data_IF_666130632801
#
_entry.id   IF_666130632801
#
_cell.length_a   1.000
_cell.length_b   1.000
_cell.length_c   1.000
_cell.angle_alpha   90.00
_cell.angle_beta   90.00
_cell.angle_gamma   90.00
#
_symmetry.space_group_name_H-M   'P 1'
#
loop_
_entity.id
_entity.type
_entity.pdbx_description
1 polymer ?
#
# COMPACT_ATOMS: atom_id res chain seq x y z
N UNK A 1 -48.18 37.47 15.01
CA UNK A 1 -47.66 36.57 16.05
C UNK A 1 -48.34 34.92 15.17
N UNK A 2 -47.26 34.45 15.34
CA UNK A 2 -45.80 33.96 16.17
C UNK A 2 -45.06 32.91 15.30
N UNK A 3 -43.85 33.37 14.73
CA UNK A 3 -42.69 32.47 14.65
C UNK A 3 -42.80 30.73 13.93
N UNK A 4 -42.51 30.64 12.72
CA UNK A 4 -42.15 29.16 12.50
C UNK A 4 -40.73 29.14 12.70
N UNK A 5 -40.23 28.39 13.18
CA UNK A 5 -38.43 27.62 13.16
C UNK A 5 -38.03 27.54 11.90
N UNK A 6 -37.37 28.59 11.66
CA UNK A 6 -36.16 28.33 10.50
C UNK A 6 -34.50 28.73 11.22
N UNK A 7 -34.38 26.93 11.99
CA UNK A 7 -33.11 27.27 11.79
C UNK A 7 -31.98 26.32 10.81
N UNK A 8 -31.45 26.16 10.13
CA UNK A 8 -30.52 27.24 9.95
C UNK A 8 -29.68 26.83 8.97
N UNK A 9 -28.93 27.59 8.42
CA UNK A 9 -27.90 27.41 7.84
C UNK A 9 -27.15 26.22 6.24
N UNK A 10 -28.09 26.88 5.46
CA UNK A 10 -27.84 26.44 3.88
C UNK A 10 -25.84 26.79 4.02
N UNK A 11 -25.32 26.03 3.93
CA UNK A 11 -23.70 25.82 3.64
C UNK A 11 -23.48 24.73 2.22
N UNK A 12 -23.28 25.07 1.26
CA UNK A 12 -22.73 24.34 0.17
C UNK A 12 -23.10 23.03 -0.09
N UNK A 13 -23.59 22.98 -1.44
CA UNK A 13 -23.22 22.02 -2.54
C UNK A 13 -21.70 21.98 -2.75
N UNK A 14 -21.20 21.28 -2.04
CA UNK A 14 -19.42 21.02 -2.38
C UNK A 14 -19.59 19.95 -2.77
N UNK A 15 -19.75 19.57 -3.96
CA UNK A 15 -18.74 18.55 -5.23
C UNK A 15 -18.98 17.32 -4.59
N UNK A 16 -19.34 16.64 -5.45
CA UNK A 16 -18.96 15.46 -6.41
C UNK A 16 -17.26 15.63 -6.55
N UNK A 17 -16.69 14.63 -5.70
CA UNK A 17 -15.21 14.85 -5.80
C UNK A 17 -13.87 15.57 -5.14
N UNK A 18 -13.80 14.48 -3.66
CA UNK A 18 -12.77 14.76 -3.43
C UNK A 18 -12.28 14.28 -1.95
N UNK A 19 -10.94 13.17 -2.00
CA UNK A 19 -10.95 12.47 -0.56
C UNK A 19 -10.60 13.31 0.25
N UNK A 20 -10.87 13.39 1.71
CA UNK A 20 -10.25 13.87 2.60
C UNK A 20 -11.35 14.02 4.07
N UNK A 21 -10.62 12.90 5.19
CA UNK A 21 -10.31 12.86 6.19
C UNK A 21 -11.95 13.83 6.84
N UNK A 22 -12.76 12.16 7.54
CA UNK A 22 -13.24 12.88 8.85
C UNK A 22 -12.88 11.59 9.58
N UNK A 23 -11.39 10.92 10.56
CA UNK A 23 -11.16 10.36 11.06
C UNK A 23 -11.76 10.97 12.95
N UNK A 24 -12.69 10.61 12.85
CA UNK A 24 -13.34 11.00 14.41
C UNK A 24 -12.75 10.92 15.58
N UNK A 25 -11.64 11.47 15.74
CA UNK A 25 -10.70 10.82 16.55
C UNK A 25 -11.53 10.95 18.43
N UNK A 26 -11.82 10.31 18.45
CA UNK A 26 -12.79 9.67 20.09
C UNK A 26 -11.19 9.31 21.20
N UNK A 27 -11.66 10.19 21.62
CA UNK A 27 -10.35 9.95 23.01
C UNK A 27 -10.44 8.76 23.72
N UNK A 28 -9.39 7.82 23.66
CA UNK A 28 -9.82 6.46 24.78
C UNK A 28 -8.95 5.61 24.60
N UNK A 29 -7.61 5.08 24.81
CA UNK A 29 -6.99 4.42 25.44
C UNK A 29 -6.23 2.91 24.12
N UNK A 30 -5.06 2.75 24.76
CA UNK A 30 -4.01 2.13 24.00
C UNK A 30 -3.18 1.82 22.62
N UNK A 31 -2.54 2.41 22.25
CA UNK A 31 -1.57 2.88 21.26
C UNK A 31 -1.68 1.54 20.36
N UNK A 32 -2.63 1.72 19.27
CA UNK A 32 -2.48 0.80 18.11
C UNK A 32 -1.61 1.11 17.04
N UNK A 33 -0.48 0.37 17.13
CA UNK A 33 0.48 0.80 15.78
C UNK A 33 0.02 0.29 14.40
N UNK A 34 0.57 1.38 13.89
CA UNK A 34 0.42 1.78 12.42
C UNK A 34 0.98 0.13 11.64
N UNK A 35 0.65 -0.39 10.53
CA UNK A 35 1.04 -0.97 9.13
C UNK A 35 2.66 -1.06 9.52
N UNK A 36 3.08 -0.09 9.19
CA UNK A 36 4.92 0.28 9.25
C UNK A 36 5.19 -0.17 10.45
N UNK A 37 5.11 0.24 11.74
CA UNK A 37 5.55 -0.36 12.72
C UNK A 37 5.27 -1.76 13.34
N UNK A 38 3.90 -2.00 13.07
CA UNK A 38 3.97 -3.52 13.40
C UNK A 38 4.48 -4.45 12.90
N UNK A 39 4.77 -4.51 11.25
CA UNK A 39 5.11 -4.90 10.24
C UNK A 39 6.79 -5.12 10.70
N UNK A 40 7.39 -3.70 10.62
CA UNK A 40 8.88 -3.79 10.88
C UNK A 40 9.07 -4.26 12.16
N UNK A 41 8.19 -4.43 13.45
CA UNK A 41 8.60 -5.15 14.50
C UNK A 41 8.63 -6.69 14.69
N UNK A 42 7.97 -7.50 13.51
CA UNK A 42 7.85 -8.87 13.20
C UNK A 42 8.49 -9.44 11.61
N UNK A 43 9.35 -8.34 11.35
CA UNK A 43 9.81 -8.68 10.06
C UNK A 43 11.33 -8.13 10.34
N UNK A 44 12.10 -8.64 10.94
CA UNK A 44 13.93 -8.24 11.46
C UNK A 44 14.74 -8.33 10.53
N UNK A 45 14.58 -9.56 9.79
CA UNK A 45 15.34 -10.13 8.26
C UNK A 45 14.83 -9.01 6.68
N UNK A 46 14.03 -8.35 7.15
CA UNK A 46 13.91 -7.54 5.75
C UNK A 46 13.35 -6.01 6.39
N UNK A 47 13.59 -5.00 5.19
CA UNK A 47 13.95 -3.35 4.95
C UNK A 47 12.10 -3.07 3.93
N UNK A 48 12.05 -2.22 4.24
CA UNK A 48 10.71 -1.60 3.78
C UNK A 48 11.56 -1.01 2.17
N UNK A 49 10.44 -1.33 0.88
CA UNK A 49 10.42 -1.32 -0.56
C UNK A 49 11.34 0.03 -0.67
N UNK A 50 10.94 1.26 0.26
CA UNK A 50 11.60 2.86 -0.30
C UNK A 50 12.51 2.92 0.22
N UNK A 51 13.11 1.86 1.01
CA UNK A 51 14.93 2.36 1.09
C UNK A 51 15.78 1.60 0.44
N UNK A 52 15.26 0.33 -0.22
CA UNK A 52 15.90 -0.53 -1.35
C UNK A 52 15.24 -0.12 -3.17
N UNK A 53 15.31 0.90 -3.14
CA UNK A 53 14.63 1.23 -4.82
C UNK A 53 16.04 0.82 -5.95
N UNK A 54 17.02 1.18 -5.54
CA UNK A 54 18.07 0.61 -6.71
C UNK A 54 18.37 -1.22 -6.91
N UNK A 55 18.39 -1.59 -5.65
CA UNK A 55 17.77 -2.84 -5.79
C UNK A 55 16.99 -3.96 -6.44
N UNK A 56 15.43 -3.20 -5.39
CA UNK A 56 14.13 -3.75 -6.03
C UNK A 56 14.24 -3.46 -7.51
N UNK A 57 14.85 -2.89 -8.58
CA UNK A 57 14.46 -2.24 -10.03
C UNK A 57 15.35 -3.50 -10.38
N UNK A 58 16.37 -3.89 -9.71
CA UNK A 58 17.43 -4.85 -10.33
C UNK A 58 17.04 -6.06 -10.11
N UNK A 59 16.44 -6.50 -9.20
CA UNK A 59 15.76 -7.94 -9.01
C UNK A 59 14.94 -8.02 -9.70
N UNK A 60 13.75 -7.18 -10.22
CA UNK A 60 12.85 -7.19 -10.76
C UNK A 60 12.95 -7.73 -12.24
N UNK A 61 13.85 -7.56 -12.70
CA UNK A 61 14.56 -7.57 -14.32
C UNK A 61 15.45 -8.98 -14.13
N UNK A 62 15.89 -9.63 -12.93
CA UNK A 62 16.75 -10.57 -12.51
C UNK A 62 15.83 -12.24 -12.69
N UNK A 63 16.00 -12.94 -13.46
CA UNK A 63 14.77 -14.10 -13.44
C UNK A 63 14.83 -14.93 -12.18
N UNK A 64 16.07 -14.68 -11.52
CA UNK A 64 16.58 -16.22 -10.48
C UNK A 64 16.30 -15.42 -9.17
N UNK A 65 16.59 -13.98 -8.98
CA UNK A 65 16.83 -13.56 -7.40
C UNK A 65 14.97 -13.22 -7.03
N UNK A 66 14.88 -12.89 -6.11
CA UNK A 66 14.05 -12.77 -4.80
C UNK A 66 12.62 -13.26 -5.74
N UNK A 67 12.42 -14.63 -5.64
CA UNK A 67 11.74 -15.32 -6.61
C UNK A 67 10.59 -15.22 -5.68
N UNK A 68 10.25 -15.64 -4.28
CA UNK A 68 9.37 -15.84 -3.41
C UNK A 68 8.16 -14.08 -3.36
N UNK A 69 9.67 -13.12 -3.16
CA UNK A 69 8.77 -11.24 -3.46
C UNK A 69 7.84 -11.30 -4.22
N UNK A 70 8.85 -11.73 -5.73
CA UNK A 70 7.98 -11.41 -7.05
C UNK A 70 6.78 -12.24 -7.08
N UNK A 71 6.75 -13.34 -6.72
CA UNK A 71 5.35 -13.73 -6.69
C UNK A 71 4.42 -13.71 -5.72
N UNK A 72 4.74 -13.34 -4.66
CA UNK A 72 4.03 -12.52 -4.21
C UNK A 72 3.36 -10.90 -4.30
N UNK A 73 4.10 -10.98 -4.77
CA UNK A 73 4.18 -9.62 -5.88
C UNK A 73 2.90 -9.13 -6.96
N UNK A 74 3.03 -10.20 -7.51
CA UNK A 74 2.46 -10.76 -8.69
C UNK A 74 1.02 -11.11 -8.13
N UNK A 75 1.08 -12.15 -7.38
CA UNK A 75 -0.33 -12.39 -6.39
C UNK A 75 -1.23 -11.67 -5.93
N UNK A 76 -0.64 -10.22 -5.25
CA UNK A 76 -1.27 -8.94 -4.30
C UNK A 76 -1.33 -7.70 -5.54
N UNK A 77 -0.92 -7.38 -6.37
CA UNK A 77 -0.95 -6.01 -6.81
C UNK A 77 -2.15 -5.91 -7.54
N UNK A 78 -3.04 -7.08 -8.36
CA UNK A 78 -4.34 -6.41 -8.58
C UNK A 78 -4.68 -6.35 -7.01
N UNK A 79 -5.12 -6.58 -6.26
CA UNK A 79 -6.05 -6.40 -5.40
C UNK A 79 -5.22 -4.99 -4.58
N UNK A 80 -3.84 -4.26 -4.59
CA UNK A 80 -3.29 -3.14 -4.25
C UNK A 80 -4.22 -1.95 -4.52
N UNK A 81 -5.52 -1.32 -4.11
CA UNK A 81 -6.44 -0.34 -4.49
C UNK A 81 -6.34 1.04 -3.46
N UNK A 82 -6.80 2.42 -4.25
CA UNK A 82 -6.60 3.38 -3.42
C UNK A 82 -5.51 3.91 -3.91
N UNK A 83 -4.53 3.65 -4.95
CA UNK A 83 -3.46 4.87 -4.90
C UNK A 83 -3.61 6.07 -5.86
N UNK A 84 -3.46 7.21 -5.13
CA UNK A 84 -3.64 8.52 -6.33
C UNK A 84 -2.87 8.76 -6.31
N UNK A 85 -3.13 8.84 -7.92
CA UNK A 85 -1.85 9.43 -9.16
C UNK A 85 -1.18 8.21 -9.31
N UNK A 86 -1.81 6.97 -9.53
CA UNK A 86 -0.66 6.09 -10.06
C UNK A 86 -1.30 5.01 -10.84
N UNK A 87 -1.38 4.22 -11.87
CA UNK A 87 -2.24 3.48 -12.57
C UNK A 87 -1.58 2.05 -12.24
N UNK A 88 -2.32 1.12 -11.66
CA UNK A 88 -1.68 -0.15 -11.79
C UNK A 88 -1.31 -0.63 -13.52
N UNK A 89 0.04 -1.56 -12.64
CA UNK A 89 0.30 -1.73 -14.04
C UNK A 89 -0.02 -2.56 -14.65
N UNK A 90 -0.38 -2.99 -15.67
CA UNK A 90 -0.95 -4.44 -16.98
C UNK A 90 -0.43 -5.56 -16.28
N UNK A 91 -1.58 -6.55 -16.61
CA UNK A 91 -1.29 -7.42 -16.06
C UNK A 91 -0.33 -8.54 -16.79
N UNK A 92 -0.06 -8.04 -18.15
CA UNK A 92 0.79 -8.75 -19.29
C UNK A 92 2.41 -8.39 -18.73
N UNK A 93 2.59 -7.37 -17.88
CA UNK A 93 3.75 -6.60 -17.40
C UNK A 93 4.17 -7.19 -16.17
N UNK A 94 3.01 -7.81 -15.01
CA UNK A 94 3.10 -7.89 -13.92
C UNK A 94 3.31 -9.30 -13.81
N UNK A 95 2.51 -10.47 -15.19
CA UNK A 95 2.56 -11.85 -15.26
C UNK A 95 4.51 -12.30 -15.31
N UNK A 96 5.25 -11.44 -16.05
CA UNK A 96 6.59 -11.33 -16.36
C UNK A 96 7.29 -11.56 -15.00
N UNK A 97 7.03 -11.33 -13.82
CA UNK A 97 7.80 -11.36 -12.73
C UNK A 97 7.79 -13.10 -12.10
N UNK A 98 7.08 -13.85 -12.62
CA UNK A 98 7.00 -14.70 -12.78
C UNK A 98 7.01 -16.14 -13.84
N UNK A 99 7.42 -14.62 -15.25
CA UNK A 99 7.82 -15.85 -16.29
C UNK A 99 8.80 -16.46 -17.01
N UNK A 100 9.23 -16.82 -18.54
CA UNK A 100 10.41 -17.35 -18.78
C UNK A 100 11.01 -16.07 -19.07
N UNK A 101 10.10 -14.81 -19.55
CA UNK A 101 11.00 -13.76 -19.89
C UNK A 101 10.59 -12.68 -18.48
N UNK A 102 11.53 -12.00 -17.66
CA UNK A 102 11.44 -11.09 -16.97
C UNK A 102 11.33 -9.81 -17.39
N UNK A 103 10.70 -8.99 -16.68
CA UNK A 103 10.45 -7.27 -17.12
C UNK A 103 11.31 -7.00 -17.58
N UNK A 104 11.17 -5.79 -18.43
CA UNK A 104 12.07 -4.40 -19.02
C UNK A 104 12.16 -3.66 -18.16
N UNK A 105 13.29 -2.49 -18.06
CA UNK A 105 13.87 -1.89 -17.18
C UNK A 105 12.55 -0.91 -17.22
N UNK A 106 11.87 -0.83 -17.59
CA UNK A 106 11.05 0.61 -17.36
C UNK A 106 9.76 -0.40 -17.09
N UNK A 107 9.20 -1.96 -17.70
CA UNK A 107 8.35 -2.30 -16.53
C UNK A 107 8.48 -2.55 -15.08
N UNK A 108 9.78 -2.71 -14.97
CA UNK A 108 10.44 -3.09 -13.57
C UNK A 108 10.20 -1.81 -12.73
N UNK A 109 10.51 -0.54 -13.51
CA UNK A 109 10.50 0.60 -12.53
C UNK A 109 8.86 1.39 -12.36
N UNK A 110 8.09 0.94 -13.71
CA UNK A 110 6.56 0.70 -13.34
C UNK A 110 5.79 -0.13 -12.26
N UNK A 111 6.29 -1.17 -12.26
CA UNK A 111 5.74 -2.28 -11.25
C UNK A 111 6.44 -1.55 -9.63
N UNK A 112 7.77 -1.16 -9.61
CA UNK A 112 8.02 -0.99 -8.55
C UNK A 112 7.47 0.68 -7.77
N UNK A 113 7.25 1.14 -8.76
CA UNK A 113 6.70 2.26 -8.30
C UNK A 113 5.19 2.65 -8.01
N UNK A 114 4.48 1.87 -8.52
CA UNK A 114 3.41 1.60 -8.41
C UNK A 114 3.24 1.29 -7.21
N UNK A 115 3.93 -0.19 -6.39
CA UNK A 115 4.00 -0.75 -5.30
C UNK A 115 4.54 0.07 -4.09
N UNK A 116 5.68 0.74 -4.66
CA UNK A 116 5.71 2.16 -3.43
C UNK A 116 5.06 2.83 -3.03
N UNK A 117 4.05 3.36 -3.86
CA UNK A 117 3.00 4.52 -4.44
C UNK A 117 1.99 3.79 -2.86
N UNK A 118 1.56 2.71 -2.98
CA UNK A 118 0.75 1.92 -2.70
C UNK A 118 1.17 1.42 -0.73
N UNK A 119 2.51 1.04 -0.96
CA UNK A 119 2.94 0.85 -0.08
C UNK A 119 2.65 1.95 1.34
N UNK A 120 2.96 3.54 0.92
CA UNK A 120 3.55 4.76 1.21
C UNK A 120 2.36 5.36 1.69
N UNK A 121 0.80 4.78 1.18
CA UNK A 121 -0.20 5.30 1.39
C UNK A 121 -1.10 4.37 2.45
N UNK A 122 -0.45 3.29 2.63
CA UNK A 122 -1.24 2.02 4.19
C UNK A 122 0.28 2.25 5.14
N UNK A 123 1.16 3.03 5.12
CA UNK A 123 2.70 2.65 6.15
C UNK A 123 1.40 3.41 7.26
N UNK A 124 0.97 4.44 7.45
CA UNK A 124 0.18 5.00 8.47
C UNK A 124 -1.08 4.20 8.86
N UNK A 125 -1.86 3.46 8.03
CA UNK A 125 -2.81 3.23 8.65
C UNK A 125 -2.93 2.28 9.54
N UNK A 126 -3.88 2.56 10.68
CA UNK A 126 -3.80 2.24 11.90
C UNK A 126 -4.27 0.42 11.72
N UNK A 127 -3.24 -0.11 12.88
CA UNK A 127 -3.34 -1.28 12.35
C UNK A 127 -4.72 -2.18 13.69
N UNK A 128 -5.56 -2.83 13.12
CA UNK A 128 -6.83 -3.09 14.69
C UNK A 128 -6.51 -5.12 13.87
N UNK A 129 -6.57 -5.77 15.32
CA UNK A 129 -6.57 -7.23 14.97
C UNK A 129 -8.09 -7.62 14.86
N UNK A 130 -8.94 -6.94 15.84
CA UNK A 130 -10.43 -7.15 15.22
C UNK A 130 -11.36 -6.91 13.78
N UNK A 131 -10.53 -6.56 13.24
CA UNK A 131 -11.26 -6.22 11.92
C UNK A 131 -10.56 -6.80 11.22
N UNK A 132 -11.29 -8.10 9.97
CA UNK A 132 -11.03 -9.13 9.15
C UNK A 132 -10.12 -8.40 8.28
N UNK A 133 -10.96 -7.12 7.22
CA UNK A 133 -10.50 -6.30 6.14
C UNK A 133 -8.88 -5.55 6.40
N UNK A 134 -8.92 -5.20 7.77
CA UNK A 134 -7.81 -4.76 7.98
C UNK A 134 -6.75 -5.75 7.81
N UNK A 135 -6.72 -6.90 8.62
CA UNK A 135 -5.51 -8.12 8.75
C UNK A 135 -5.30 -8.70 7.26
N UNK A 136 -6.20 -8.52 6.13
CA UNK A 136 -5.77 -9.24 5.04
C UNK A 136 -4.95 -8.08 4.21
N UNK A 137 -5.47 -6.58 4.33
CA UNK A 137 -4.59 -5.40 3.76
C UNK A 137 -3.21 -5.24 4.41
N UNK A 138 -3.29 -5.77 5.65
CA UNK A 138 -2.01 -5.49 6.76
C UNK A 138 -0.82 -7.08 6.32
N UNK A 139 -1.52 -8.02 5.61
CA UNK A 139 -0.48 -9.24 5.84
C UNK A 139 -0.49 -9.17 3.79
N UNK A 140 -1.07 -7.68 3.21
CA UNK A 140 -0.53 -8.09 2.21
C UNK A 140 0.42 -7.05 2.23
N UNK A 141 0.13 -6.24 2.74
CA UNK A 141 1.43 -4.91 3.28
C UNK A 141 2.78 -5.75 3.55
N UNK A 142 2.69 -6.18 4.37
CA UNK A 142 3.92 -7.17 5.29
C UNK A 142 4.80 -8.19 4.00
N UNK A 143 3.80 -8.71 3.16
CA UNK A 143 4.37 -9.31 1.79
C UNK A 143 5.00 -8.40 0.72
N UNK A 144 4.60 -7.11 0.28
CA UNK A 144 4.98 -6.54 -0.46
C UNK A 144 5.82 -5.59 -0.58
N UNK A 145 6.01 -4.65 1.12
CA UNK A 145 6.39 -3.49 1.11
C UNK A 145 7.26 -3.51 1.88
N UNK A 146 7.72 -4.68 2.48
CA UNK A 146 8.68 -5.69 3.17
C UNK A 146 9.45 -6.75 2.42
N UNK A 147 11.04 -6.41 2.26
CA UNK A 147 12.01 -6.93 1.57
C UNK A 147 12.81 -7.69 1.72
N UNK A 148 13.23 -8.99 1.73
CA UNK A 148 14.79 -9.30 2.25
C UNK A 148 16.06 -8.79 2.49
N UNK A 149 16.33 -8.38 3.50
CA UNK A 149 17.50 -7.47 3.57
C UNK A 149 18.78 -7.78 2.78
N UNK A 150 19.23 -6.94 2.02
CA UNK A 150 20.55 -7.34 1.62
C UNK A 150 21.55 -7.30 2.49
N UNK A 151 22.40 -8.04 2.79
CA UNK A 151 23.70 -8.24 3.74
C UNK A 151 24.67 -7.72 2.49
N UNK A 152 25.01 -6.38 2.69
CA UNK A 152 25.98 -5.82 2.02
C UNK A 152 27.48 -6.53 2.49
#
# INVERSE_FOLDING_TARGET
MSTQAIAGAAAGAALLGGGGTLAAYAAGAFNKDDYFNKAKRGLTDKEYIADQEDNMKKWLIQKDKEIDYKKNLKDNISSMTGVVGSTAPESTKVDKLQGDTPPTEQEAKEIYDYTKAWCESKKNAVYNDADGQNKQEFERFKKVCFVTKIAV
#
